data_IF_978301133235
#
_entry.id   IF_978301133235
#
_cell.length_a   1.000
_cell.length_b   1.000
_cell.length_c   1.000
_cell.angle_alpha   90.00
_cell.angle_beta   90.00
_cell.angle_gamma   90.00
#
_symmetry.space_group_name_H-M   'P 1'
#
loop_
_entity.id
_entity.type
_entity.pdbx_description
1 polymer ?
#
# COMPACT_ATOMS: atom_id res chain seq x y z
N UNK A 1 -27.00 75.04 -35.99
CA UNK A 1 -26.87 73.91 -36.72
C UNK A 1 -25.84 73.62 -36.34
N UNK A 2 -25.63 72.09 -35.97
CA UNK A 2 -24.58 70.98 -35.59
C UNK A 2 -24.77 71.05 -34.07
N UNK A 3 -25.30 70.34 -33.03
CA UNK A 3 -24.75 68.63 -33.17
C UNK A 3 -23.38 68.75 -32.38
N UNK A 4 -23.23 67.84 -30.96
CA UNK A 4 -23.76 66.67 -30.61
C UNK A 4 -23.07 66.67 -29.01
N UNK A 5 -23.61 65.86 -28.01
CA UNK A 5 -23.99 64.80 -27.81
C UNK A 5 -24.53 64.41 -26.79
N UNK A 6 -25.65 64.27 -26.72
CA UNK A 6 -26.71 63.34 -25.82
C UNK A 6 -26.69 62.94 -24.04
N UNK A 7 -27.47 63.79 -23.37
CA UNK A 7 -27.85 63.64 -21.76
C UNK A 7 -28.53 62.03 -22.13
N UNK A 8 -28.23 61.62 -21.26
CA UNK A 8 -29.17 60.66 -20.24
C UNK A 8 -30.24 59.50 -21.19
N UNK A 9 -29.85 58.71 -21.25
CA UNK A 9 -30.94 57.26 -20.67
C UNK A 9 -30.42 56.09 -20.35
N UNK A 10 -30.47 55.76 -18.62
CA UNK A 10 -31.50 54.76 -18.14
C UNK A 10 -30.69 53.15 -18.50
N UNK A 11 -29.90 52.84 -17.74
CA UNK A 11 -30.40 51.87 -17.28
C UNK A 11 -29.02 51.45 -16.01
N UNK A 12 -29.73 50.57 -14.92
CA UNK A 12 -28.64 50.04 -13.87
C UNK A 12 -28.33 48.88 -14.37
N UNK A 13 -26.55 49.15 -13.97
CA UNK A 13 -26.27 47.45 -12.89
C UNK A 13 -24.96 47.82 -11.77
N UNK A 14 -25.58 47.78 -10.59
CA UNK A 14 -24.56 47.50 -9.65
C UNK A 14 -24.16 46.47 -9.82
N UNK A 15 -22.40 46.19 -9.84
CA UNK A 15 -21.79 44.63 -9.89
C UNK A 15 -20.31 45.50 -9.27
N UNK A 16 -20.54 45.73 -7.78
CA UNK A 16 -19.07 45.35 -7.38
C UNK A 16 -19.40 44.15 -6.90
N UNK A 17 -18.44 42.86 -7.15
CA UNK A 17 -18.66 41.95 -6.42
C UNK A 17 -18.39 41.74 -4.75
N UNK A 18 -19.19 41.80 -4.01
CA UNK A 18 -19.78 41.53 -1.96
C UNK A 18 -18.17 41.21 -2.03
N UNK A 19 -17.13 42.07 -0.73
CA UNK A 19 -15.95 41.16 -0.51
C UNK A 19 -16.80 40.03 0.43
N UNK A 20 -16.85 39.03 -0.02
CA UNK A 20 -16.79 37.46 0.68
C UNK A 20 -16.33 38.28 1.80
N UNK A 21 -16.87 37.47 2.97
CA UNK A 21 -16.17 37.45 4.49
C UNK A 21 -15.49 35.97 4.34
N UNK A 22 -14.11 36.34 3.95
CA UNK A 22 -13.17 34.95 4.22
C UNK A 22 -13.00 34.58 5.49
N UNK A 23 -14.17 33.38 5.78
CA UNK A 23 -13.99 32.95 6.90
C UNK A 23 -12.51 31.65 7.21
N UNK A 24 -12.04 32.53 7.85
CA UNK A 24 -10.63 32.21 7.87
C UNK A 24 -10.90 30.61 9.53
N UNK A 25 -11.02 29.92 9.21
CA UNK A 25 -11.46 28.55 9.79
C UNK A 25 -10.06 28.05 10.08
N UNK A 26 -9.43 28.55 11.59
CA UNK A 26 -7.98 27.97 11.77
C UNK A 26 -8.22 26.23 11.30
N UNK A 27 -7.74 25.84 10.28
CA UNK A 27 -7.61 24.49 10.25
C UNK A 27 -6.42 24.05 10.88
N UNK A 28 -7.36 22.98 11.65
CA UNK A 28 -6.24 22.33 12.65
C UNK A 28 -5.25 21.13 12.09
N UNK A 29 -3.91 21.91 12.03
CA UNK A 29 -2.91 20.95 11.53
C UNK A 29 -2.71 19.58 12.42
N UNK A 30 -2.67 18.61 11.87
CA UNK A 30 -2.21 17.57 12.84
C UNK A 30 -0.90 17.59 12.59
N UNK A 31 0.36 17.55 13.14
CA UNK A 31 1.86 17.00 12.89
C UNK A 31 2.46 15.79 13.63
N UNK A 32 2.80 14.84 12.90
CA UNK A 32 3.07 13.71 13.06
C UNK A 32 4.74 13.74 13.98
N UNK A 33 5.31 12.94 14.57
CA UNK A 33 6.44 13.07 15.18
C UNK A 33 7.02 12.02 14.80
N UNK A 34 8.73 11.92 14.21
CA UNK A 34 9.17 10.57 13.87
C UNK A 34 9.41 9.73 14.93
N UNK A 35 9.08 8.45 14.28
CA UNK A 35 10.23 7.28 16.05
C UNK A 35 12.03 7.19 14.86
N UNK A 36 12.24 7.78 16.05
CA UNK A 36 13.59 8.12 15.07
C UNK A 36 14.11 6.52 15.39
N UNK A 37 14.08 6.03 16.40
CA UNK A 37 14.51 4.57 16.86
C UNK A 37 14.56 3.31 15.69
N UNK A 38 12.72 3.84 15.50
CA UNK A 38 12.07 2.64 13.97
C UNK A 38 12.30 2.93 12.96
N UNK A 39 12.93 3.91 12.72
CA UNK A 39 13.41 4.40 11.12
C UNK A 39 14.92 4.06 11.36
N UNK A 40 15.46 4.16 12.56
CA UNK A 40 16.84 3.55 12.95
C UNK A 40 16.75 1.80 12.58
N UNK A 41 16.52 1.29 13.08
CA UNK A 41 15.74 -0.02 13.35
C UNK A 41 15.59 -0.51 11.34
N UNK A 42 14.74 0.24 11.10
CA UNK A 42 14.74 0.22 8.83
C UNK A 42 15.57 0.16 8.35
N UNK A 43 16.75 1.06 8.85
CA UNK A 43 17.52 1.46 8.04
C UNK A 43 18.74 0.50 8.55
N UNK A 44 18.72 -0.54 10.00
CA UNK A 44 19.59 -1.09 9.85
C UNK A 44 19.45 -2.55 9.37
N UNK A 45 17.94 -2.90 8.96
CA UNK A 45 18.19 -4.08 8.66
C UNK A 45 18.40 -4.68 6.89
N UNK A 46 18.80 -5.94 6.74
CA UNK A 46 18.74 -5.89 5.55
C UNK A 46 17.44 -6.00 4.19
N UNK A 47 18.13 -5.43 3.14
CA UNK A 47 17.39 -5.13 2.38
C UNK A 47 16.52 -6.36 1.86
N UNK A 48 14.99 -6.49 1.04
CA UNK A 48 14.48 -7.28 0.82
C UNK A 48 14.95 -7.88 -0.78
N UNK A 49 14.69 -8.94 -1.16
CA UNK A 49 15.47 -9.31 -2.20
C UNK A 49 14.56 -8.83 -3.22
N UNK A 50 15.08 -7.79 -4.37
CA UNK A 50 14.71 -7.32 -5.59
C UNK A 50 15.53 -6.80 -6.86
N UNK A 51 14.79 -6.45 -7.65
CA UNK A 51 15.26 -5.94 -9.05
C UNK A 51 15.95 -4.80 -8.49
N UNK A 52 14.87 -3.50 -7.83
CA UNK A 52 15.44 -2.68 -7.78
C UNK A 52 15.16 -2.07 -5.94
N UNK A 53 16.59 -2.24 -5.47
CA UNK A 53 16.05 -2.46 -4.06
C UNK A 53 16.48 -0.74 -3.74
N UNK A 54 15.53 -0.31 -2.76
CA UNK A 54 15.58 0.84 -2.02
C UNK A 54 14.74 1.24 -1.30
N UNK A 55 14.27 2.16 -0.97
CA UNK A 55 13.30 3.03 -0.01
C UNK A 55 12.20 3.25 -1.04
N UNK A 56 10.80 3.29 0.51
CA UNK A 56 9.71 4.49 0.22
C UNK A 56 9.69 5.34 1.34
N UNK A 57 9.44 6.49 1.20
CA UNK A 57 9.03 7.38 2.39
C UNK A 57 7.77 8.42 2.79
N UNK A 58 7.64 8.60 3.92
CA UNK A 58 6.38 9.80 3.98
C UNK A 58 7.07 10.80 4.53
N UNK A 59 6.66 11.93 4.25
CA UNK A 59 7.15 13.29 4.36
C UNK A 59 6.24 13.65 5.05
N UNK A 60 6.25 14.21 5.84
CA UNK A 60 4.91 15.24 6.22
C UNK A 60 5.26 16.84 6.43
N UNK A 61 4.79 17.86 5.43
CA UNK A 61 5.11 19.20 5.42
C UNK A 61 4.57 20.04 6.36
N UNK A 62 5.04 20.91 7.47
CA UNK A 62 4.25 21.40 8.76
C UNK A 62 3.10 22.34 8.01
N UNK A 63 3.19 23.14 6.83
CA UNK A 63 2.19 24.06 6.72
C UNK A 63 1.08 23.90 6.51
N UNK A 64 1.09 23.12 6.12
CA UNK A 64 -0.27 22.34 4.97
C UNK A 64 -0.87 20.44 5.65
N UNK A 65 0.05 20.59 6.54
CA UNK A 65 -0.02 18.69 7.00
C UNK A 65 -0.20 17.64 5.97
N UNK A 66 0.28 17.64 4.58
CA UNK A 66 0.41 17.37 3.54
C UNK A 66 1.58 16.39 3.45
N UNK A 67 1.79 15.41 3.16
CA UNK A 67 2.06 13.99 3.29
C UNK A 67 3.07 13.54 1.65
N UNK A 68 3.67 13.91 1.57
CA UNK A 68 4.87 13.35 0.31
C UNK A 68 4.71 11.93 0.22
N UNK A 69 4.69 11.22 -0.30
CA UNK A 69 4.93 9.42 -0.45
C UNK A 69 6.11 9.59 -1.48
N UNK A 70 7.25 9.85 -1.13
CA UNK A 70 7.98 9.30 -2.39
C UNK A 70 9.29 7.89 -2.37
N UNK A 71 10.25 8.29 -3.22
CA UNK A 71 11.46 6.74 -2.99
C UNK A 71 12.53 7.30 -3.18
N UNK A 72 13.88 6.49 -2.76
CA UNK A 72 15.07 6.71 -3.10
C UNK A 72 15.84 5.49 -2.73
N UNK A 73 16.95 5.69 -3.47
CA UNK A 73 18.18 4.40 -3.28
C UNK A 73 19.06 4.64 -2.12
N UNK A 74 19.23 5.82 -1.76
CA UNK A 74 20.09 6.37 -0.90
C UNK A 74 19.08 7.36 0.19
N UNK A 75 18.91 6.73 1.92
CA UNK A 75 18.15 7.73 2.50
C UNK A 75 19.44 8.58 3.11
N UNK A 76 20.58 8.11 3.06
CA UNK A 76 21.42 9.43 3.85
C UNK A 76 21.30 10.37 3.38
N UNK A 77 21.64 10.73 1.82
CA UNK A 77 21.90 11.81 1.13
C UNK A 77 20.48 12.48 1.01
N UNK A 78 19.40 11.62 1.04
CA UNK A 78 17.59 11.78 1.02
C UNK A 78 17.67 13.16 2.63
N UNK A 79 17.93 12.31 3.51
CA UNK A 79 18.23 12.63 5.10
C UNK A 79 18.63 13.74 5.15
N UNK A 80 19.70 14.12 4.60
CA UNK A 80 20.77 15.53 4.50
C UNK A 80 19.63 16.79 3.88
N UNK A 81 18.97 15.96 2.63
CA UNK A 81 18.27 17.03 2.18
C UNK A 81 16.83 17.46 3.07
N UNK A 82 16.68 16.82 3.66
CA UNK A 82 15.30 16.93 4.68
C UNK A 82 15.79 17.87 6.07
N UNK A 83 17.50 17.58 6.66
CA UNK A 83 17.68 17.92 7.37
C UNK A 83 18.45 19.45 7.10
N UNK A 84 18.79 19.91 5.63
CA UNK A 84 18.98 20.87 5.54
C UNK A 84 17.88 22.00 5.53
N UNK A 85 18.18 23.34 6.28
CA UNK A 85 16.91 23.99 6.66
C UNK A 85 16.30 24.82 5.22
N UNK A 86 15.47 23.98 5.07
CA UNK A 86 14.28 24.31 3.76
C UNK A 86 13.98 25.36 4.57
N UNK A 87 13.24 26.49 4.06
CA UNK A 87 12.40 27.72 4.64
C UNK A 87 10.85 26.96 5.20
N UNK A 88 10.76 25.33 4.84
CA UNK A 88 9.58 24.89 5.34
C UNK A 88 9.87 23.58 6.18
N UNK A 89 9.73 23.10 7.51
CA UNK A 89 10.13 22.19 8.29
C UNK A 89 9.50 20.80 7.53
N UNK A 90 9.84 19.89 6.99
CA UNK A 90 9.75 18.42 6.67
C UNK A 90 10.03 17.45 7.29
N UNK A 91 8.94 16.41 8.00
CA UNK A 91 9.70 15.71 8.60
C UNK A 91 9.09 14.30 8.26
N UNK A 92 10.36 13.19 8.36
CA UNK A 92 10.44 12.05 7.53
C UNK A 92 9.48 11.27 8.88
N UNK A 93 8.03 11.00 8.22
CA UNK A 93 7.27 10.34 9.39
C UNK A 93 7.37 8.19 9.22
N UNK A 94 7.34 8.46 8.48
CA UNK A 94 8.11 6.91 8.11
C UNK A 94 8.91 6.61 6.89
N UNK A 95 9.08 4.99 7.08
CA UNK A 95 10.11 4.49 5.94
C UNK A 95 10.03 2.89 5.55
N UNK A 96 9.82 2.43 4.44
CA UNK A 96 9.96 1.72 4.38
C UNK A 96 11.03 0.89 3.26
N UNK A 97 11.44 -0.18 3.48
CA UNK A 97 12.56 -1.16 2.78
C UNK A 97 12.23 -1.51 1.97
N UNK A 98 12.47 -1.77 0.93
CA UNK A 98 11.95 -3.04 -0.66
C UNK A 98 12.49 -3.01 -1.71
N UNK A 99 12.36 -4.08 -2.53
CA UNK A 99 13.43 -5.09 -3.36
C UNK A 99 12.57 -4.56 -4.63
N UNK A 100 11.70 -3.49 -4.81
CA UNK A 100 11.78 -2.91 -6.00
C UNK A 100 10.65 -1.31 -5.58
N UNK A 101 11.63 -0.21 -5.36
CA UNK A 101 10.98 0.85 -4.86
C UNK A 101 10.04 1.29 -5.72
N UNK A 102 10.21 1.56 -7.08
CA UNK A 102 9.44 1.74 -7.95
C UNK A 102 8.19 1.28 -7.94
N UNK A 103 7.75 0.07 -7.89
CA UNK A 103 6.57 -0.65 -7.91
C UNK A 103 5.58 -0.04 -6.58
N UNK A 104 6.55 -0.28 -5.43
CA UNK A 104 6.27 -0.17 -3.96
C UNK A 104 5.77 1.47 -3.98
N UNK A 105 6.29 2.34 -3.92
CA UNK A 105 5.43 3.53 -4.55
C UNK A 105 4.12 3.73 -5.13
N UNK A 106 5.01 3.34 -6.61
CA UNK A 106 3.21 3.62 -7.41
C UNK A 106 1.98 2.49 -6.50
N UNK A 107 2.08 1.63 -5.89
CA UNK A 107 1.49 0.82 -5.34
C UNK A 107 0.62 1.67 -3.99
N UNK A 108 1.45 2.47 -3.22
CA UNK A 108 0.88 3.15 -2.21
C UNK A 108 0.09 4.27 -3.27
N UNK A 109 0.71 4.89 -3.86
CA UNK A 109 0.23 6.01 -4.65
C UNK A 109 -1.05 5.88 -5.25
N UNK A 110 -1.52 4.83 -5.61
CA UNK A 110 -2.75 3.69 -5.85
C UNK A 110 -3.48 3.25 -4.80
N UNK A 111 -2.92 3.45 -3.79
CA UNK A 111 -3.77 2.88 -2.59
C UNK A 111 -4.44 4.46 -1.96
N UNK A 112 -4.24 5.44 -1.85
CA UNK A 112 -4.24 6.63 -1.26
C UNK A 112 -4.60 7.53 -2.32
N UNK A 113 -4.52 6.81 -3.78
CA UNK A 113 -5.08 8.03 -4.80
C UNK A 113 -6.42 9.00 -4.85
N UNK A 114 -7.46 8.32 -4.02
CA UNK A 114 -8.70 9.16 -3.65
C UNK A 114 -8.82 10.34 -2.44
N UNK A 115 -7.16 10.35 -2.03
CA UNK A 115 -6.81 11.26 -0.62
C UNK A 115 -5.25 12.10 -1.39
N UNK A 116 -5.26 11.76 -2.87
CA UNK A 116 -4.46 12.42 -3.55
C UNK A 116 -4.64 14.14 -3.83
N UNK A 117 -3.96 14.97 -3.28
CA UNK A 117 -3.85 16.58 -3.21
C UNK A 117 -3.29 16.77 -5.05
N UNK A 118 -1.94 17.02 -5.10
CA UNK A 118 -1.15 16.94 -6.30
C UNK A 118 -0.05 16.26 -6.29
N UNK A 119 -0.07 15.50 -7.34
CA UNK A 119 1.55 15.02 -8.14
C UNK A 119 1.46 13.86 -6.71
N UNK A 120 2.71 13.87 -6.10
CA UNK A 120 3.15 12.98 -5.33
C UNK A 120 2.71 13.16 -3.20
N UNK A 121 1.69 14.22 -3.61
CA UNK A 121 1.66 14.67 -2.40
C UNK A 121 -0.02 14.28 -1.93
N UNK A 122 -0.46 14.00 -0.28
CA UNK A 122 -2.13 13.30 -0.29
C UNK A 122 -2.35 13.67 1.11
N UNK A 123 -3.36 13.74 1.46
CA UNK A 123 -3.72 14.45 2.66
C UNK A 123 -4.24 12.85 3.54
N UNK A 124 -3.11 12.67 3.93
CA UNK A 124 -3.22 11.72 5.10
C UNK A 124 -3.75 11.96 6.65
N UNK A 125 -4.48 11.29 7.00
CA UNK A 125 -4.87 11.32 8.81
C UNK A 125 -4.32 9.91 9.80
N UNK A 126 -4.65 10.04 10.90
CA UNK A 126 -3.71 9.39 11.56
C UNK A 126 -4.49 7.65 11.62
N UNK A 127 -5.34 7.86 11.22
CA UNK A 127 -5.67 6.27 10.90
C UNK A 127 -4.72 5.85 9.41
N UNK A 128 -4.47 6.45 8.70
CA UNK A 128 -3.42 6.34 7.85
C UNK A 128 -2.02 6.12 8.14
N UNK A 129 -1.44 6.84 8.88
CA UNK A 129 -0.45 6.89 9.49
C UNK A 129 -0.31 5.84 10.47
N UNK A 130 -1.38 4.86 11.17
CA UNK A 130 -1.44 3.90 12.28
C UNK A 130 -1.54 2.71 11.16
N UNK A 131 -2.29 2.79 9.78
CA UNK A 131 -2.08 1.63 9.06
C UNK A 131 -0.84 1.68 8.35
N UNK A 132 -0.07 2.44 8.03
CA UNK A 132 1.02 2.22 7.08
C UNK A 132 2.31 1.89 8.29
N UNK A 133 2.22 2.13 9.53
CA UNK A 133 3.23 1.66 10.88
C UNK A 133 2.60 0.34 11.23
N UNK A 134 1.55 0.23 11.54
CA UNK A 134 0.97 -1.22 11.58
C UNK A 134 1.41 -2.39 10.72
N UNK A 135 1.56 -1.53 9.02
CA UNK A 135 2.08 -2.96 8.31
C UNK A 135 0.77 -3.69 7.93
N UNK A 136 -0.50 -2.70 7.95
CA UNK A 136 -1.80 -3.35 7.54
C UNK A 136 -1.74 -3.51 5.80
N UNK A 137 -0.64 -3.67 5.06
CA UNK A 137 -1.05 -3.63 3.58
C UNK A 137 -1.64 -4.48 2.88
N UNK A 138 -1.96 -3.77 2.13
CA UNK A 138 -2.50 -4.93 0.97
C UNK A 138 -2.00 -5.55 0.44
N UNK A 139 -2.52 -6.80 -0.33
CA UNK A 139 -1.96 -7.48 -1.02
C UNK A 139 -0.60 -7.35 -2.50
N UNK A 140 -1.40 -6.31 -3.02
CA UNK A 140 -0.87 -5.84 -3.69
C UNK A 140 0.97 -4.73 -3.47
N UNK A 141 0.61 -3.94 -2.31
CA UNK A 141 1.47 -3.74 -1.55
C UNK A 141 2.61 -4.18 -1.44
N UNK A 142 2.47 -5.06 -0.57
CA UNK A 142 3.61 -6.51 -0.07
C UNK A 142 4.14 -6.98 -0.95
N UNK A 143 3.10 -7.35 -2.09
CA UNK A 143 4.17 -8.24 -3.59
C UNK A 143 4.78 -7.18 -4.23
N UNK A 144 4.70 -5.44 -4.22
CA UNK A 144 5.80 -4.70 -4.53
C UNK A 144 7.06 -5.04 -3.56
N UNK A 145 6.89 -4.81 -1.79
CA UNK A 145 7.97 -4.68 -1.60
C UNK A 145 8.95 -5.74 -1.38
N UNK A 146 8.21 -6.83 -1.26
CA UNK A 146 8.98 -8.12 -1.68
C UNK A 146 8.99 -8.83 -2.71
N UNK A 147 9.89 -7.88 -3.89
CA UNK A 147 9.49 -7.77 -5.58
C UNK A 147 9.66 -9.59 -5.77
N UNK A 148 9.83 -10.33 -5.22
CA UNK A 148 9.57 -11.85 -5.19
C UNK A 148 8.76 -12.65 -4.37
N UNK A 149 7.33 -11.88 -3.82
CA UNK A 149 6.59 -12.57 -3.61
C UNK A 149 5.72 -13.74 -4.58
N UNK A 150 6.26 -13.77 -5.94
CA UNK A 150 5.19 -14.25 -6.88
C UNK A 150 6.18 -14.71 -7.73
N UNK A 151 7.33 -14.53 -8.28
CA UNK A 151 8.23 -15.06 -9.27
C UNK A 151 9.45 -15.14 -8.82
N UNK A 152 9.65 -16.41 -7.76
CA UNK A 152 11.31 -17.51 -7.39
C UNK A 152 11.06 -18.15 -6.94
N UNK A 153 10.24 -19.26 -6.93
CA UNK A 153 10.88 -20.39 -6.59
C UNK A 153 11.69 -21.04 -8.07
N UNK A 154 13.00 -20.53 -8.16
CA UNK A 154 13.59 -21.08 -9.23
C UNK A 154 14.23 -22.58 -8.83
N UNK A 155 13.85 -23.58 -9.89
CA UNK A 155 14.55 -24.97 -9.29
C UNK A 155 15.52 -25.08 -8.99
N UNK A 156 15.79 -25.34 -6.99
CA UNK A 156 17.28 -26.24 -6.93
C UNK A 156 16.82 -26.62 -5.63
N UNK A 157 16.14 -27.36 -5.22
CA UNK A 157 16.64 -28.76 -3.85
C UNK A 157 17.01 -27.89 -2.60
N UNK A 158 15.78 -27.36 -1.74
CA UNK A 158 15.87 -28.44 -0.69
C UNK A 158 15.20 -26.76 0.11
N UNK A 159 13.98 -27.72 0.23
CA UNK A 159 12.88 -28.41 1.64
C UNK A 159 13.34 -26.98 2.88
N UNK A 160 12.60 -26.24 3.05
CA UNK A 160 11.75 -26.03 4.35
C UNK A 160 10.27 -26.04 3.84
N UNK A 161 9.81 -27.00 4.21
CA UNK A 161 8.14 -26.68 3.95
C UNK A 161 7.59 -25.78 5.32
N UNK A 162 6.49 -24.98 4.79
CA UNK A 162 6.31 -24.04 6.53
C UNK A 162 5.49 -25.15 6.20
N UNK A 163 5.14 -25.55 7.58
CA UNK A 163 3.86 -25.79 7.94
C UNK A 163 2.84 -24.83 8.52
N UNK A 164 1.84 -25.43 8.31
CA UNK A 164 0.47 -24.88 8.92
C UNK A 164 0.80 -24.56 10.56
N UNK A 165 0.24 -23.10 11.06
CA UNK A 165 -0.27 -23.62 12.52
C UNK A 165 -1.52 -23.99 12.91
N UNK A 166 -1.77 -24.66 13.97
CA UNK A 166 -3.21 -25.37 13.94
C UNK A 166 -4.33 -24.70 13.84
N UNK A 167 -4.09 -23.05 13.84
CA UNK A 167 -5.59 -22.53 13.53
C UNK A 167 -5.75 -22.54 11.94
N UNK A 168 -4.12 -22.35 11.43
CA UNK A 168 -4.31 -22.07 9.86
C UNK A 168 -4.80 -23.69 9.23
N UNK A 169 -4.23 -25.08 10.34
CA UNK A 169 -5.21 -26.39 9.54
C UNK A 169 -6.56 -26.30 9.54
N UNK A 170 -7.25 -25.82 10.55
CA UNK A 170 -8.52 -26.02 10.98
C UNK A 170 -9.01 -24.88 9.93
N UNK A 171 -8.62 -23.99 9.59
CA UNK A 171 -9.62 -23.42 8.46
C UNK A 171 -8.91 -23.76 7.00
N UNK A 172 -8.25 -24.59 6.67
CA UNK A 172 -7.80 -25.28 5.51
C UNK A 172 -8.34 -26.56 5.25
N UNK A 173 -8.49 -27.01 6.46
CA UNK A 173 -9.90 -28.14 6.72
C UNK A 173 -11.12 -27.93 6.32
N UNK A 174 -11.52 -26.93 6.97
CA UNK A 174 -12.52 -26.18 6.62
C UNK A 174 -13.21 -25.48 5.16
N UNK A 175 -12.42 -25.98 4.06
CA UNK A 175 -12.07 -25.17 3.08
C UNK A 175 -12.51 -26.72 2.37
N UNK A 176 -11.39 -27.26 2.67
CA UNK A 176 -11.55 -28.75 1.83
C UNK A 176 -12.70 -29.60 1.81
N UNK A 177 -13.57 -29.66 3.03
CA UNK A 177 -14.13 -29.76 3.97
C UNK A 177 -15.42 -29.51 2.69
N UNK A 178 -15.53 -28.11 2.31
CA UNK A 178 -16.47 -27.64 1.44
C UNK A 178 -16.33 -27.70 -0.29
N UNK A 179 -15.10 -28.50 -0.32
CA UNK A 179 -15.06 -29.00 -1.77
C UNK A 179 -15.71 -30.47 -2.17
N UNK A 180 -16.86 -30.52 -2.40
CA UNK A 180 -17.70 -31.89 -1.66
C UNK A 180 -17.28 -33.18 -2.82
N UNK A 181 -16.11 -32.65 -4.10
CA UNK A 181 -15.83 -33.66 -5.25
C UNK A 181 -14.40 -33.66 -4.38
N UNK A 182 -14.03 -33.34 -3.45
CA UNK A 182 -12.27 -33.46 -2.97
C UNK A 182 -12.34 -34.35 -1.72
N UNK A 183 -11.22 -34.74 -1.33
CA UNK A 183 -10.49 -35.49 -0.16
C UNK A 183 -9.10 -35.20 0.26
N UNK A 184 -8.63 -34.29 0.90
CA UNK A 184 -7.42 -34.58 1.70
C UNK A 184 -6.53 -36.35 1.44
N UNK A 185 -5.09 -36.46 0.81
CA UNK A 185 -4.51 -37.42 1.25
C UNK A 185 -3.96 -37.26 1.61
N UNK A 186 -2.77 -36.53 2.10
CA UNK A 186 -1.49 -36.49 2.90
C UNK A 186 -1.88 -35.80 4.61
N UNK A 187 -1.26 -36.38 5.39
CA UNK A 187 -1.13 -35.69 6.54
C UNK A 187 -2.15 -34.22 7.07
N UNK A 188 -2.63 -34.04 7.77
CA UNK A 188 -2.65 -32.79 8.27
C UNK A 188 -2.00 -32.08 9.02
N UNK A 189 -0.86 -32.37 9.11
CA UNK A 189 0.48 -31.79 9.88
C UNK A 189 1.49 -31.58 8.55
N UNK A 190 1.04 -32.25 7.64
CA UNK A 190 2.03 -32.21 6.07
C UNK A 190 1.53 -31.01 5.21
N UNK A 191 0.39 -30.71 5.56
CA UNK A 191 -0.36 -28.97 5.37
C UNK A 191 0.74 -28.03 5.31
N UNK A 192 1.19 -27.26 4.15
CA UNK A 192 2.18 -26.48 4.00
C UNK A 192 1.37 -24.77 3.47
N UNK A 193 1.77 -24.02 3.83
CA UNK A 193 1.53 -22.31 3.46
C UNK A 193 1.22 -22.29 2.04
N UNK A 194 2.04 -22.80 1.05
CA UNK A 194 1.60 -23.22 -0.03
C UNK A 194 0.27 -24.08 -1.05
N UNK A 195 -0.36 -24.93 0.12
CA UNK A 195 -1.37 -25.31 -0.15
C UNK A 195 -2.65 -24.91 0.54
N UNK A 196 -2.28 -23.84 1.50
CA UNK A 196 -3.44 -23.41 1.84
C UNK A 196 -3.71 -22.22 1.47
N UNK A 197 -3.23 -21.05 0.32
CA UNK A 197 -2.83 -20.33 -0.55
C UNK A 197 -3.48 -20.27 -1.71
N UNK A 198 -3.25 -21.91 -2.07
CA UNK A 198 -4.12 -22.63 -3.20
C UNK A 198 -5.55 -22.75 -2.80
N UNK A 199 -5.85 -23.39 -1.82
CA UNK A 199 -7.20 -23.27 -1.05
C UNK A 199 -7.90 -21.86 -1.32
N UNK A 200 -7.30 -20.80 -0.65
CA UNK A 200 -7.89 -19.03 -0.45
C UNK A 200 -8.57 -18.82 -1.77
N UNK A 201 -6.94 -19.22 -3.03
CA UNK A 201 -7.05 -18.85 -4.05
C UNK A 201 -8.44 -19.18 -5.17
N UNK A 202 -8.97 -20.67 -4.80
CA UNK A 202 -10.20 -21.31 -5.29
C UNK A 202 -10.66 -21.17 -4.95
N UNK A 203 -11.44 -20.64 -3.61
CA UNK A 203 -12.23 -20.08 -2.81
C UNK A 203 -12.65 -18.52 -3.55
N UNK A 204 -11.84 -17.76 -3.52
CA UNK A 204 -11.36 -16.28 -3.84
C UNK A 204 -11.88 -16.13 -5.84
N UNK A 205 -11.68 -16.67 -6.25
CA UNK A 205 -11.34 -16.86 -7.98
C UNK A 205 -12.17 -17.83 -8.60
N UNK A 206 -12.34 -19.01 -7.79
CA UNK A 206 -13.00 -20.02 -8.92
C UNK A 206 -12.07 -20.68 -9.66
N UNK A 207 -10.66 -20.62 -9.64
CA UNK A 207 -9.71 -21.14 -10.54
C UNK A 207 -9.69 -23.09 -10.17
N UNK A 208 -10.16 -23.33 -11.09
CA UNK A 208 -9.94 -24.61 -10.85
C UNK A 208 -9.08 -25.47 -11.04
N UNK A 209 -7.87 -24.51 -12.24
CA UNK A 209 -6.64 -25.19 -12.44
C UNK A 209 -5.68 -25.56 -11.17
N UNK A 210 -5.93 -24.67 -10.05
CA UNK A 210 -5.84 -24.93 -8.57
C UNK A 210 -5.58 -26.51 -8.00
N UNK A 211 -7.42 -26.67 -8.27
CA UNK A 211 -7.30 -28.06 -7.55
C UNK A 211 -6.65 -28.79 -8.32
N UNK A 212 -6.93 -28.79 -9.67
CA UNK A 212 -6.24 -29.80 -10.79
C UNK A 212 -4.25 -30.23 -10.29
N UNK A 213 -4.19 -28.60 -10.06
CA UNK A 213 -2.44 -28.64 -9.31
C UNK A 213 -2.31 -29.88 -8.01
N UNK A 214 -3.32 -29.38 -7.73
CA UNK A 214 -3.08 -29.76 -5.86
C UNK A 214 -3.43 -31.75 -5.86
N UNK A 215 -4.20 -31.99 -7.16
CA UNK A 215 -4.40 -33.50 -7.25
C UNK A 215 -3.10 -33.91 -8.08
N UNK A 216 -2.63 -33.60 -9.21
CA UNK A 216 -1.52 -33.65 -9.43
C UNK A 216 -0.36 -34.18 -8.69
N UNK A 217 -0.41 -33.24 -7.46
CA UNK A 217 0.76 -33.38 -6.81
C UNK A 217 0.27 -34.44 -5.60
N UNK A 218 -0.33 -34.56 -5.95
CA UNK A 218 -1.10 -36.01 -4.57
C UNK A 218 -1.55 -35.08 -2.73
N UNK A 219 -1.83 -34.03 -2.75
CA UNK A 219 -1.82 -33.17 -1.64
C UNK A 219 -4.10 -33.64 -1.79
N UNK A 220 -4.40 -33.85 -3.01
CA UNK A 220 -6.07 -33.68 -2.96
C UNK A 220 -6.03 -35.19 -4.07
N UNK A 221 -7.05 -35.48 -3.67
CA UNK A 221 -7.67 -36.63 -5.15
C UNK A 221 -9.40 -36.09 -5.06
N UNK A 222 -9.47 -36.63 -6.28
CA UNK A 222 -11.20 -36.76 -5.93
C UNK A 222 -12.16 -37.70 -5.80
N UNK A 223 -13.32 -37.60 -4.88
CA UNK A 223 -13.87 -38.43 -4.10
C UNK A 223 -14.46 -39.74 -5.84
N UNK A 224 -14.73 -40.52 -5.22
CA UNK A 224 -14.69 -41.68 -6.41
C UNK A 224 -16.62 -41.88 -5.79
N UNK A 225 -17.52 -40.93 -6.89
CA UNK A 225 -19.04 -40.95 -6.39
C UNK A 225 -19.58 -42.08 -6.74
N UNK A 226 -19.97 -43.08 -5.86
CA UNK A 226 -20.53 -44.21 -6.22
C UNK A 226 -22.10 -44.11 -5.88
#
# INVERSE_FOLDING_TARGET
MLKGLLSFLNKKSNNEPPIQNVLFSPQKIYLYQPDQNEIQKIIDSPFPKGEAPGYVYFVQEHMNGSFKIGKTKHIEKRMNVFGVKLPFKNELIYLIKTGNHHQTEMAFHKHFSHKRLEGEWFELNQDDINWVKEQKYTHGIITSIHSKLLEELPGQSNSEKIYLTPKQIDYAKSMITKLNRYELVISDAELTKKDLDRLIMYFKFKNKGTLANMVKEGILKEKVIT
#
